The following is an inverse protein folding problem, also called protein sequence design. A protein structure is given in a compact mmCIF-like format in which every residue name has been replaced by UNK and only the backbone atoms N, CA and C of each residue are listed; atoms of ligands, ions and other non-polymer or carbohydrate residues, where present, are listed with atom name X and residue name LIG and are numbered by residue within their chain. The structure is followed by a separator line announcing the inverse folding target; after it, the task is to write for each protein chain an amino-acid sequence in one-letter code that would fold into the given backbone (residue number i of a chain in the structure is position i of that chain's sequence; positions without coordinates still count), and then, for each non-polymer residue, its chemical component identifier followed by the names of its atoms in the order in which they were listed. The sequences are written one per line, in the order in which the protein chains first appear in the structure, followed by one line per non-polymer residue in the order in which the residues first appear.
data_IF_282702773602
#
_entry.id   IF_282702773602
#
_cell.length_a   1.000
_cell.length_b   1.000
_cell.length_c   1.000
_cell.angle_alpha   90.00
_cell.angle_beta   90.00
_cell.angle_gamma   90.00
#
_symmetry.space_group_name_H-M   'P 1'
#
loop_
_entity.id
_entity.type
_entity.pdbx_description
1 polymer ?
#
# COMPACT_ATOMS: atom_id res chain seq x y z
N UNK A 1 -35.73 28.48 -22.92
CA UNK A 1 -34.75 28.41 -22.22
C UNK A 1 -34.78 28.15 -20.78
N UNK A 2 -36.34 27.90 -19.75
CA UNK A 2 -36.35 26.74 -17.96
C UNK A 2 -36.06 25.20 -18.87
N UNK A 3 -36.56 25.02 -20.07
CA UNK A 3 -36.97 23.58 -20.64
C UNK A 3 -35.45 22.85 -21.17
N UNK A 4 -34.65 23.87 -21.78
CA UNK A 4 -33.50 23.62 -21.89
C UNK A 4 -32.43 23.30 -21.05
N UNK A 5 -32.75 24.31 -19.95
CA UNK A 5 -31.42 24.43 -18.88
C UNK A 5 -31.90 22.82 -17.97
N UNK A 6 -32.83 22.67 -17.85
CA UNK A 6 -33.63 21.29 -17.11
C UNK A 6 -32.93 20.56 -18.07
N UNK A 7 -32.88 19.96 -19.17
CA UNK A 7 -32.89 18.95 -19.93
C UNK A 7 -31.12 19.01 -20.02
N UNK A 8 -30.30 19.97 -19.78
CA UNK A 8 -28.72 20.24 -19.61
C UNK A 8 -28.90 19.67 -18.32
N UNK A 9 -29.43 20.19 -17.58
CA UNK A 9 -29.33 19.76 -15.97
C UNK A 9 -29.15 18.36 -15.91
N UNK A 10 -30.08 17.66 -16.19
CA UNK A 10 -30.63 16.13 -16.28
C UNK A 10 -29.48 15.24 -17.28
N UNK A 11 -29.17 15.92 -18.27
CA UNK A 11 -28.09 14.98 -19.33
C UNK A 11 -26.48 15.21 -18.74
N UNK A 12 -26.11 16.58 -17.57
CA UNK A 12 -25.06 16.32 -16.89
C UNK A 12 -24.79 15.50 -15.75
N UNK A 13 -26.47 15.21 -14.77
CA UNK A 13 -26.50 14.31 -13.72
C UNK A 13 -26.10 12.79 -14.45
N UNK A 14 -26.91 12.33 -15.56
CA UNK A 14 -26.66 11.57 -16.19
C UNK A 14 -25.17 10.82 -16.98
N UNK A 15 -24.56 11.93 -17.24
CA UNK A 15 -23.19 12.02 -17.49
C UNK A 15 -22.00 11.75 -16.43
N UNK A 16 -22.42 12.52 -15.69
CA UNK A 16 -22.03 12.70 -13.56
C UNK A 16 -22.03 11.24 -13.07
N UNK A 17 -23.19 10.12 -13.38
CA UNK A 17 -23.43 9.12 -13.13
C UNK A 17 -22.65 7.86 -13.99
N UNK A 18 -21.97 7.80 -15.33
CA UNK A 18 -21.58 7.45 -16.11
C UNK A 18 -20.05 6.87 -15.92
N UNK A 19 -19.59 5.58 -15.89
CA UNK A 19 -18.23 4.90 -15.73
C UNK A 19 -17.36 5.32 -16.11
N UNK A 20 -17.35 6.10 -17.34
CA UNK A 20 -16.36 6.78 -17.92
C UNK A 20 -15.86 8.10 -16.96
N UNK A 21 -16.64 8.92 -16.21
CA UNK A 21 -16.82 9.80 -15.62
C UNK A 21 -16.25 9.64 -14.19
N UNK A 22 -16.63 8.10 -13.70
CA UNK A 22 -16.01 8.31 -12.59
C UNK A 22 -14.36 7.30 -12.54
N UNK A 23 -14.30 7.15 -13.74
CA UNK A 23 -12.76 6.85 -13.93
C UNK A 23 -11.82 7.89 -14.55
N UNK A 24 -12.58 8.81 -15.06
CA UNK A 24 -11.79 9.97 -15.05
C UNK A 24 -11.68 10.78 -13.62
N UNK A 25 -12.73 11.17 -13.21
CA UNK A 25 -12.51 11.57 -11.74
C UNK A 25 -11.33 10.70 -10.53
N UNK A 26 -11.56 9.52 -10.92
CA UNK A 26 -10.45 8.96 -10.13
C UNK A 26 -8.87 8.66 -10.78
N UNK A 27 -8.82 9.12 -11.79
CA UNK A 27 -7.52 9.37 -12.24
C UNK A 27 -7.39 11.00 -11.76
N UNK A 28 -7.88 11.76 -12.26
CA UNK A 28 -7.42 13.06 -11.64
C UNK A 28 -7.43 13.59 -10.15
N UNK A 29 -8.02 12.38 -9.34
CA UNK A 29 -7.62 12.35 -7.77
C UNK A 29 -6.59 11.72 -7.29
N UNK A 30 -6.02 10.66 -8.06
CA UNK A 30 -4.60 9.93 -8.07
C UNK A 30 -3.86 10.55 -8.74
N UNK A 31 -3.61 11.93 -9.36
CA UNK A 31 -2.93 12.48 -10.08
C UNK A 31 -2.34 13.82 -8.86
N UNK A 32 -3.40 14.60 -8.08
CA UNK A 32 -3.39 15.11 -7.39
C UNK A 32 -2.68 14.40 -5.99
N UNK A 33 -2.46 13.43 -5.49
CA UNK A 33 -2.44 12.39 -4.65
C UNK A 33 -1.30 12.21 -4.51
N UNK A 34 -0.88 11.81 -5.96
CA UNK A 34 0.89 11.95 -6.15
C UNK A 34 1.35 13.17 -5.98
N UNK A 35 0.91 14.12 -6.77
CA UNK A 35 1.02 15.41 -5.84
C UNK A 35 1.50 15.91 -4.65
N UNK A 36 0.41 15.61 -3.48
CA UNK A 36 0.38 15.92 -2.18
C UNK A 36 1.74 14.83 -2.09
N UNK A 37 1.85 13.80 -2.20
CA UNK A 37 2.84 12.84 -1.67
C UNK A 37 4.11 13.41 -1.99
N UNK A 38 4.73 13.66 -3.47
CA UNK A 38 5.75 14.82 -4.38
C UNK A 38 6.28 15.54 -3.47
N UNK A 39 5.05 16.67 -2.60
CA UNK A 39 5.84 17.71 -1.61
C UNK A 39 5.96 16.84 -0.42
N UNK A 40 4.91 15.86 -0.04
CA UNK A 40 4.92 16.05 1.68
C UNK A 40 6.60 14.80 1.71
N UNK A 41 6.78 13.97 1.19
CA UNK A 41 7.93 13.29 0.86
C UNK A 41 9.45 13.63 0.77
N UNK A 42 9.50 14.78 -0.75
CA UNK A 42 10.55 15.74 -0.77
C UNK A 42 10.86 16.38 0.21
N UNK A 43 9.98 17.54 1.38
CA UNK A 43 10.09 17.62 2.57
C UNK A 43 10.80 16.75 3.62
N UNK A 44 10.19 15.90 3.76
CA UNK A 44 10.86 14.82 4.60
C UNK A 44 12.71 14.48 4.17
N UNK A 45 12.72 15.12 3.19
CA UNK A 45 13.90 14.43 2.47
C UNK A 45 15.04 15.78 3.17
N UNK A 46 14.54 16.39 2.91
CA UNK A 46 15.80 17.57 3.53
C UNK A 46 15.37 17.69 4.98
N UNK A 47 14.85 17.19 6.27
CA UNK A 47 15.59 16.55 7.30
C UNK A 47 14.94 17.67 8.18
N UNK A 48 15.40 17.70 9.72
CA UNK A 48 15.39 18.59 10.32
C UNK A 48 15.47 20.08 10.05
N UNK A 49 16.71 20.29 9.30
CA UNK A 49 17.38 21.98 8.87
C UNK A 49 16.29 22.53 7.67
N UNK A 50 15.14 21.78 7.60
CA UNK A 50 14.39 22.44 6.22
C UNK A 50 13.76 23.93 6.86
N UNK A 51 13.69 25.41 6.08
CA UNK A 51 13.02 26.23 6.35
C UNK A 51 12.03 26.20 4.98
N UNK A 52 10.40 27.56 5.44
CA UNK A 52 9.96 28.02 4.71
C UNK A 52 10.47 28.10 2.98
N UNK A 53 11.48 28.46 2.39
CA UNK A 53 12.14 28.79 1.64
C UNK A 53 12.21 27.14 0.78
N UNK A 54 12.99 26.58 1.28
CA UNK A 54 12.77 25.19 0.79
C UNK A 54 11.57 24.64 0.63
N UNK A 55 10.66 24.64 1.46
CA UNK A 55 8.63 24.72 0.98
C UNK A 55 8.69 25.28 -0.14
N UNK A 56 8.70 26.26 -0.38
CA UNK A 56 8.97 27.43 -1.24
C UNK A 56 8.85 26.80 -2.67
N UNK A 57 10.64 26.33 -2.72
CA UNK A 57 11.31 25.57 -4.05
C UNK A 57 10.55 23.87 -4.18
N UNK A 58 9.95 23.55 -3.43
CA UNK A 58 9.22 22.15 -3.61
C UNK A 58 8.00 22.47 -4.44
N UNK A 59 7.44 23.33 -3.85
CA UNK A 59 6.07 23.72 -4.35
C UNK A 59 6.40 24.05 -5.46
N UNK A 60 7.06 25.17 -6.13
CA UNK A 60 7.67 25.77 -7.39
C UNK A 60 8.31 24.55 -8.40
N UNK A 61 8.84 23.47 -7.70
CA UNK A 61 9.01 22.28 -8.83
C UNK A 61 8.13 21.55 -8.87
N UNK A 62 7.18 21.39 -8.00
CA UNK A 62 5.88 20.64 -8.03
C UNK A 62 4.79 20.92 -9.06
N UNK A 63 4.94 22.04 -9.06
CA UNK A 63 4.22 22.75 -10.02
C UNK A 63 4.64 23.12 -11.51
N UNK A 64 5.88 22.50 -11.81
CA UNK A 64 6.91 22.31 -13.30
C UNK A 64 6.83 20.89 -13.53
N UNK A 65 7.05 20.10 -12.23
CA UNK A 65 7.22 18.86 -12.88
C UNK A 65 6.28 17.50 -13.57
N UNK A 66 6.44 16.98 -14.32
CA UNK A 66 5.71 16.11 -14.97
C UNK A 66 4.97 15.21 -13.82
N UNK A 67 3.62 14.45 -14.54
CA UNK A 67 3.26 13.52 -13.27
C UNK A 67 4.26 12.20 -13.39
N UNK A 68 4.63 11.88 -14.10
CA UNK A 68 5.55 10.98 -14.29
C UNK A 68 6.97 11.23 -13.64
N UNK A 69 7.77 12.30 -13.69
CA UNK A 69 8.51 12.78 -12.86
C UNK A 69 8.16 13.06 -10.92
N UNK A 70 7.18 13.24 -10.65
CA UNK A 70 6.45 13.43 -9.43
C UNK A 70 6.24 11.51 -8.68
N UNK A 71 5.84 11.12 -9.69
CA UNK A 71 5.38 9.43 -9.30
C UNK A 71 6.92 8.88 -9.18
N UNK A 72 7.88 9.33 -9.98
CA UNK A 72 9.52 8.74 -9.68
C UNK A 72 9.91 9.29 -8.56
N UNK A 73 9.95 10.42 -8.25
CA UNK A 73 10.56 11.01 -7.54
C UNK A 73 9.81 10.70 -5.74
N UNK A 74 8.27 10.56 -5.95
CA UNK A 74 7.64 9.52 -5.07
C UNK A 74 7.99 7.91 -4.23
N UNK A 75 8.31 7.36 -5.62
CA UNK A 75 8.97 6.25 -5.33
C UNK A 75 10.51 6.20 -4.74
N UNK A 76 11.36 6.88 -4.99
CA UNK A 76 12.81 7.35 -4.52
C UNK A 76 12.70 7.47 -3.29
N UNK A 77 11.79 8.48 -2.64
CA UNK A 77 11.83 9.16 -1.53
C UNK A 77 11.22 7.85 -0.53
N UNK A 78 10.18 7.50 -0.59
CA UNK A 78 9.65 6.44 -0.02
C UNK A 78 10.66 5.43 -0.42
N UNK A 79 11.23 4.89 -1.00
CA UNK A 79 12.13 3.75 -1.27
C UNK A 79 14.14 3.93 -0.19
N UNK A 80 14.29 5.57 -0.13
CA UNK A 80 14.80 5.82 0.78
C UNK A 80 14.50 5.69 2.08
N UNK A 81 13.64 5.83 2.67
CA UNK A 81 13.19 5.59 3.85
C UNK A 81 12.88 3.69 4.36
N UNK A 82 12.49 3.47 3.30
CA UNK A 82 12.17 1.66 3.54
C UNK A 82 13.26 1.49 3.65
N UNK A 83 14.17 1.55 3.07
CA UNK A 83 15.78 1.11 2.97
C UNK A 83 16.24 1.10 4.18
N UNK A 84 16.00 2.61 4.87
CA UNK A 84 16.53 2.87 6.01
C UNK A 84 16.03 1.84 7.34
N UNK A 85 15.11 1.47 7.36
CA UNK A 85 13.84 0.71 8.40
C UNK A 85 14.36 -0.55 7.93
N UNK A 86 14.57 -0.98 6.72
CA UNK A 86 15.45 -2.44 6.30
C UNK A 86 16.44 -2.84 7.21
N UNK A 87 17.72 -1.69 7.11
CA UNK A 87 19.24 -2.07 7.59
C UNK A 87 19.11 -1.38 8.87
N UNK A 88 18.54 -0.96 9.23
CA UNK A 88 18.37 -0.88 11.04
C UNK A 88 17.60 -1.64 11.83
N UNK A 89 16.42 -2.85 11.00
CA UNK A 89 16.00 -3.80 11.52
C UNK A 89 17.64 -5.03 11.15
N UNK A 90 17.92 -4.65 10.18
CA UNK A 90 19.03 -6.01 10.01
C UNK A 90 20.10 -5.26 11.04
N UNK A 91 20.38 -4.14 11.36
CA UNK A 91 21.39 -4.02 12.19
C UNK A 91 21.25 -4.99 13.93
N UNK A 92 19.68 -5.14 14.24
CA UNK A 92 18.97 -5.63 15.07
C UNK A 92 19.30 -6.73 15.12
N UNK A 93 18.68 -7.39 13.95
CA UNK A 93 18.06 -8.82 14.03
C UNK A 93 19.27 -9.77 13.51
N UNK A 94 20.46 -9.40 13.34
CA UNK A 94 21.45 -10.09 12.59
C UNK A 94 22.25 -9.97 13.56
N UNK A 95 23.07 -11.27 14.09
CA UNK A 95 24.64 -11.44 15.14
C UNK A 95 25.28 -11.26 13.65
N UNK A 96 26.11 -10.25 14.03
CA UNK A 96 27.38 -9.38 12.91
C UNK A 96 28.59 -11.11 12.60
N UNK A 97 27.66 -12.02 12.88
CA UNK A 97 28.42 -13.70 12.31
C UNK A 97 27.57 -13.98 11.23
N UNK A 98 28.39 -14.85 9.99
CA UNK A 98 28.35 -15.24 8.61
C UNK A 98 27.01 -16.05 8.90
N UNK A 99 26.26 -16.14 9.99
CA UNK A 99 25.41 -17.56 10.28
C UNK A 99 23.78 -16.98 10.29
N UNK A 100 22.78 -17.70 9.20
CA UNK A 100 21.65 -16.80 8.90
C UNK A 100 20.70 -17.25 10.08
N UNK A 101 20.78 -17.54 11.08
CA UNK A 101 20.14 -17.34 12.27
C UNK A 101 19.86 -15.94 12.97
N UNK A 102 19.25 -15.08 13.09
CA UNK A 102 18.04 -13.56 13.60
C UNK A 102 18.65 -13.85 14.66
N UNK A 103 18.91 -13.28 15.60
CA UNK A 103 19.07 -12.88 16.68
C UNK A 103 17.14 -13.23 17.53
N UNK A 104 17.27 -13.66 18.56
CA UNK A 104 15.84 -14.55 19.15
C UNK A 104 15.18 -13.47 20.01
N UNK A 105 15.27 -12.36 19.39
CA UNK A 105 14.45 -11.16 20.10
C UNK A 105 13.27 -10.82 20.05
N UNK A 106 11.94 -10.83 20.81
CA UNK A 106 10.57 -10.57 20.22
C UNK A 106 10.14 -9.43 19.63
N UNK A 107 9.07 -9.42 18.72
CA UNK A 107 8.47 -8.50 17.97
C UNK A 107 8.65 -7.01 19.12
N UNK A 108 7.97 -7.59 20.20
CA UNK A 108 8.18 -5.79 21.30
C UNK A 108 9.58 -5.17 21.57
N UNK A 109 10.23 -5.83 21.70
CA UNK A 109 11.91 -5.72 21.80
C UNK A 109 12.75 -4.80 20.43
N UNK A 110 12.48 -5.86 19.32
CA UNK A 110 12.64 -5.31 17.96
C UNK A 110 12.26 -3.81 17.57
N UNK A 111 10.37 -3.99 17.92
CA UNK A 111 9.66 -2.25 18.32
C UNK A 111 10.36 -1.20 18.88
N UNK A 112 10.84 -1.73 19.89
CA UNK A 112 11.56 -0.98 20.95
C UNK A 112 12.91 -0.21 20.60
N UNK A 113 13.89 -1.25 19.66
CA UNK A 113 14.99 -0.80 19.81
C UNK A 113 14.40 -0.12 18.03
N UNK A 114 13.93 -0.52 17.17
CA UNK A 114 13.64 0.57 16.30
C UNK A 114 13.35 1.62 16.34
N UNK A 115 12.21 1.91 17.26
CA UNK A 115 11.75 3.38 17.68
C UNK A 115 13.00 4.14 18.70
N UNK A 116 13.94 3.36 19.20
CA UNK A 116 15.10 4.24 19.20
C UNK A 116 15.65 5.17 18.22
N UNK A 117 15.91 4.21 17.12
CA UNK A 117 16.41 4.48 16.28
C UNK A 117 16.20 5.48 14.77
N UNK A 118 14.54 5.05 14.62
CA UNK A 118 13.48 6.11 13.60
C UNK A 118 12.70 6.85 14.20
N UNK A 119 12.37 6.97 15.70
CA UNK A 119 11.81 8.13 16.31
C UNK A 119 10.69 7.31 16.68
N UNK A 120 10.26 6.82 16.63
CA UNK A 120 8.84 6.24 16.92
C UNK A 120 8.47 5.00 16.79
N UNK A 121 7.38 4.18 17.66
CA UNK A 121 7.19 2.64 16.92
C UNK A 121 5.58 2.47 16.90
N UNK A 122 5.04 1.44 16.81
CA UNK A 122 3.26 1.19 16.03
C UNK A 122 2.64 0.35 17.16
N UNK A 123 1.28 0.66 17.57
CA UNK A 123 0.81 0.07 18.54
C UNK A 123 -0.57 -0.01 18.20
N UNK A 124 -1.24 -1.22 18.02
CA UNK A 124 -2.83 -1.52 18.12
C UNK A 124 -3.55 -1.27 19.51
N UNK A 125 -4.49 -0.70 19.36
CA UNK A 125 -5.16 -0.51 20.32
C UNK A 125 -6.79 -0.11 20.22
N UNK A 126 -7.40 -0.55 20.98
CA UNK A 126 -8.96 0.03 20.69
C UNK A 126 -8.80 1.18 20.35
N UNK A 127 -9.40 1.88 19.45
CA UNK A 127 -9.75 3.16 18.69
C UNK A 127 -10.56 3.60 19.40
N UNK A 128 -10.47 4.97 19.07
CA UNK A 128 -11.05 6.49 19.89
C UNK A 128 -12.43 6.43 18.33
N UNK A 129 -12.29 5.70 17.25
CA UNK A 129 -13.46 6.63 16.35
C UNK A 129 -14.65 6.15 16.81
N UNK A 130 -16.05 6.75 17.29
CA UNK A 130 -17.29 6.21 17.43
C UNK A 130 -17.66 5.32 16.10
N UNK A 131 -17.43 4.59 15.96
CA UNK A 131 -17.99 3.90 14.48
C UNK A 131 -18.09 2.17 14.98
N UNK A 132 -18.97 1.77 14.33
CA UNK A 132 -18.83 0.48 14.56
C UNK A 132 -18.05 -0.50 14.26
N UNK A 133 -17.53 -0.10 13.08
CA UNK A 133 -16.13 -1.19 12.36
C UNK A 133 -14.85 -0.51 13.02
N UNK A 134 -14.99 0.61 13.88
CA UNK A 134 -13.57 0.93 14.52
C UNK A 134 -13.18 0.21 15.52
N UNK A 135 -13.03 -1.14 15.90
CA UNK A 135 -12.50 -1.74 16.92
C UNK A 135 -11.33 -1.38 17.49
N UNK A 136 -10.47 -1.72 16.70
CA UNK A 136 -8.72 -1.67 16.99
C UNK A 136 -8.36 -0.35 15.95
N UNK A 137 -7.26 0.69 16.57
CA UNK A 137 -6.62 1.99 15.49
C UNK A 137 -5.24 1.40 15.54
N UNK A 138 -4.81 1.94 14.65
CA UNK A 138 -3.32 2.28 14.78
C UNK A 138 -2.75 3.22 15.50
N UNK A 139 -1.90 3.23 16.15
CA UNK A 139 -1.19 4.16 16.91
C UNK A 139 0.40 4.55 17.07
N UNK A 140 0.82 5.46 16.72
CA UNK A 140 2.09 6.20 16.47
C UNK A 140 2.60 6.34 17.85
N UNK A 141 3.25 6.04 18.48
CA UNK A 141 4.15 6.70 20.02
C UNK A 141 5.45 6.75 19.76
N UNK A 142 6.27 8.10 19.94
CA UNK A 142 7.04 8.93 19.52
C UNK A 142 6.64 10.09 18.78
N UNK A 143 7.81 10.36 17.86
CA UNK A 143 7.37 11.03 17.11
C UNK A 143 8.05 11.28 15.54
N UNK A 144 6.63 11.58 14.45
CA UNK A 144 7.08 11.26 12.63
C UNK A 144 7.44 12.64 12.13
N UNK A 145 7.80 13.17 11.44
CA UNK A 145 7.84 13.83 10.55
C UNK A 145 6.87 13.78 9.38
N UNK A 146 6.17 15.22 8.81
CA UNK A 146 5.62 15.32 7.97
C UNK A 146 6.72 14.45 6.60
N UNK A 147 5.63 13.97 6.05
CA UNK A 147 6.39 12.78 4.39
C UNK A 147 6.92 11.99 5.24
N UNK A 148 7.38 11.43 6.64
CA UNK A 148 7.70 10.12 6.44
C UNK A 148 7.04 9.26 6.36
N UNK A 149 7.09 8.17 6.34
CA UNK A 149 6.87 6.22 5.67
C UNK A 149 6.30 6.29 7.43
N UNK A 150 5.22 5.75 8.21
CA UNK A 150 4.41 5.28 8.96
C UNK A 150 4.71 3.77 8.84
N UNK A 151 4.07 3.45 8.19
CA UNK A 151 3.56 2.00 8.14
C UNK A 151 3.56 1.11 6.98
N UNK A 152 3.74 -0.20 6.61
CA UNK A 152 3.79 -0.95 5.55
C UNK A 152 2.59 -1.46 5.37
N UNK A 153 1.74 -1.68 4.43
CA UNK A 153 0.54 -2.61 4.22
C UNK A 153 0.71 -3.80 3.55
N UNK A 154 0.20 -5.08 4.70
CA UNK A 154 0.83 -6.25 4.97
C UNK A 154 0.54 -6.98 3.83
N UNK A 155 0.53 -8.60 3.50
CA UNK A 155 -0.71 -9.41 2.64
C UNK A 155 -0.41 -9.80 1.46
N UNK A 156 -1.38 -10.32 0.79
CA UNK A 156 -1.13 -11.03 -0.18
C UNK A 156 -1.56 -10.28 -1.29
N UNK A 157 -0.82 -10.14 -2.00
CA UNK A 157 -0.72 -9.31 -3.67
C UNK A 157 -1.33 -9.93 -4.70
N UNK A 158 -2.83 -9.69 -5.57
CA UNK A 158 -3.07 -10.12 -6.02
C UNK A 158 -3.45 -9.19 -7.16
N UNK A 159 -3.11 -9.30 -8.80
CA UNK A 159 -3.38 -8.75 -9.84
C UNK A 159 -4.96 -9.42 -9.95
N UNK A 160 -5.82 -8.76 -11.20
CA UNK A 160 -7.07 -8.74 -11.44
C UNK A 160 -7.47 -9.69 -12.19
N UNK A 161 -6.07 -10.86 -12.69
CA UNK A 161 -6.87 -12.27 -12.89
C UNK A 161 -7.07 -12.97 -11.80
N UNK A 162 -6.31 -12.64 -10.93
CA UNK A 162 -6.54 -13.29 -9.31
C UNK A 162 -7.68 -13.27 -8.39
N UNK A 163 -8.42 -12.28 -8.45
CA UNK A 163 -9.32 -11.60 -8.05
C UNK A 163 -10.40 -12.66 -7.33
N UNK A 164 -10.56 -13.98 -8.68
CA UNK A 164 -11.92 -15.26 -7.98
C UNK A 164 -10.91 -16.24 -7.16
N UNK A 165 -9.67 -16.22 -6.46
CA UNK A 165 -9.02 -16.61 -5.61
C UNK A 165 -8.51 -16.27 -4.44
N UNK A 166 -9.24 -14.36 -4.13
CA UNK A 166 -9.42 -13.91 -3.12
C UNK A 166 -10.74 -14.74 -2.64
N UNK A 167 -10.37 -14.77 -1.03
CA UNK A 167 -11.31 -15.66 0.14
C UNK A 167 -12.60 -14.43 0.10
N UNK A 168 -13.63 -15.10 -0.21
CA UNK A 168 -15.30 -14.61 0.28
C UNK A 168 -15.50 -13.79 -1.45
N UNK A 169 -14.77 -14.24 -2.33
CA UNK A 169 -14.49 -13.76 -3.86
C UNK A 169 -16.66 -14.08 -4.02
N UNK A 170 -17.18 -13.53 -5.08
CA UNK A 170 -16.97 -12.16 -5.30
C UNK A 170 -17.32 -11.17 -4.15
N UNK A 171 -17.88 -11.52 -2.97
CA UNK A 171 -18.38 -10.98 -1.82
C UNK A 171 -17.58 -10.76 -0.54
N UNK A 172 -16.11 -10.19 -1.24
CA UNK A 172 -14.99 -10.50 0.14
C UNK A 172 -15.08 -9.83 1.34
N UNK A 173 -16.18 -8.59 0.93
CA UNK A 173 -16.28 -7.57 1.84
C UNK A 173 -17.20 -7.48 3.31
N UNK A 174 -18.10 -8.62 2.90
CA UNK A 174 -18.78 -9.28 4.25
C UNK A 174 -18.04 -9.76 5.17
N UNK A 175 -16.66 -10.50 4.71
CA UNK A 175 -16.06 -10.61 5.83
C UNK A 175 -14.74 -10.49 5.65
N UNK A 176 -13.75 -9.72 4.91
CA UNK A 176 -12.77 -9.47 5.02
C UNK A 176 -12.61 -7.46 5.22
N UNK A 177 -12.23 -6.82 5.99
CA UNK A 177 -12.03 -5.82 6.46
C UNK A 177 -10.52 -5.10 5.88
N UNK A 178 -9.93 -6.09 5.56
CA UNK A 178 -8.10 -5.71 5.83
C UNK A 178 -7.61 -5.85 3.90
N UNK A 179 -8.91 -6.03 3.45
CA UNK A 179 -8.79 -6.00 2.10
C UNK A 179 -8.50 -4.33 1.33
N UNK A 180 -7.44 -3.94 0.58
CA UNK A 180 -7.52 -2.93 -0.07
C UNK A 180 -7.25 -2.81 -1.41
N UNK A 181 -7.45 -2.10 -2.81
CA UNK A 181 -7.08 -2.00 -4.26
C UNK A 181 -6.29 -0.88 -4.26
N UNK A 182 -5.04 -0.59 -5.15
CA UNK A 182 -4.44 0.36 -6.02
C UNK A 182 -5.13 1.16 -7.00
N UNK A 183 -4.81 2.27 -7.42
CA UNK A 183 -4.83 2.91 -8.23
C UNK A 183 -5.37 1.99 -9.94
N UNK A 184 -3.82 0.80 -9.76
CA UNK A 184 -3.28 -0.03 -10.81
C UNK A 184 -4.44 -1.42 -10.96
N UNK A 185 -5.64 -1.49 -10.02
CA UNK A 185 -6.08 -2.27 -9.62
C UNK A 185 -5.64 -3.79 -9.51
N UNK A 186 -4.15 -3.81 -8.35
CA UNK A 186 -3.67 -4.33 -7.49
C UNK A 186 -4.11 -4.43 -6.63
N UNK A 187 -4.88 -5.45 -5.97
CA UNK A 187 -5.85 -5.87 -4.36
C UNK A 187 -4.32 -6.38 -3.51
N UNK A 188 -4.72 -5.52 -2.37
CA UNK A 188 -3.62 -6.54 -1.04
C UNK A 188 -4.59 -6.70 -0.38
N UNK A 189 -4.49 -7.97 0.29
CA UNK A 189 -5.24 -9.12 1.19
C UNK A 189 -4.36 -9.06 2.51
N UNK A 190 -4.61 -8.30 3.41
CA UNK A 190 -3.67 -7.91 4.91
C UNK A 190 -4.63 -9.40 5.84
N UNK A 191 -5.65 -9.47 6.03
CA UNK A 191 -6.23 -10.78 6.54
C UNK A 191 -5.79 -11.75 6.87
N UNK A 192 -4.84 -12.64 6.02
CA UNK A 192 -4.10 -13.73 5.92
C UNK A 192 -2.54 -13.11 7.52
N UNK A 193 -2.14 -12.06 7.04
CA UNK A 193 -1.22 -11.49 7.96
C UNK A 193 -1.49 -11.29 9.45
N UNK A 194 -2.48 -10.69 9.86
CA UNK A 194 -2.97 -10.24 11.19
C UNK A 194 -2.24 -9.25 11.77
N UNK A 195 -1.45 -9.60 12.90
CA UNK A 195 -0.48 -8.97 13.99
C UNK A 195 1.10 -9.38 13.55
N UNK A 196 0.92 -10.11 12.40
CA UNK A 196 2.76 -10.31 12.04
C UNK A 196 2.69 -11.38 13.14
N UNK A 197 4.28 -12.23 13.36
CA UNK A 197 4.78 -12.85 14.23
C UNK A 197 5.72 -12.77 14.87
N UNK A 198 5.93 -14.06 15.52
CA UNK A 198 7.19 -13.66 16.37
C UNK A 198 9.03 -14.16 15.75
N UNK A 199 8.68 -14.95 15.02
CA UNK A 199 9.95 -15.36 14.75
C UNK A 199 10.14 -14.77 12.59
N UNK A 200 10.94 -15.20 12.14
CA UNK A 200 11.52 -15.21 10.55
C UNK A 200 10.65 -16.30 10.28
N UNK A 201 9.90 -16.93 9.23
CA UNK A 201 9.37 -17.93 8.86
C UNK A 201 9.04 -17.79 7.40
N UNK A 202 9.28 -19.11 6.71
CA UNK A 202 8.18 -18.98 5.49
C UNK A 202 6.83 -18.62 5.40
N UNK A 203 6.46 -17.58 5.01
CA UNK A 203 5.41 -17.27 4.88
C UNK A 203 4.48 -18.00 3.57
N UNK A 204 3.72 -18.54 3.16
CA UNK A 204 3.15 -19.32 2.02
C UNK A 204 1.28 -19.09 1.70
N UNK A 205 0.80 -19.20 0.88
CA UNK A 205 -0.62 -19.52 1.29
C UNK A 205 -1.36 -20.64 1.59
N UNK A 206 -0.47 -21.76 1.92
CA UNK A 206 -0.86 -22.74 3.01
C UNK A 206 -1.78 -22.44 4.50
N UNK A 207 -0.73 -21.45 4.76
CA UNK A 207 -0.74 -20.41 6.29
C UNK A 207 -2.38 -19.64 5.66
N UNK A 208 -3.04 -19.83 4.70
CA UNK A 208 -3.99 -19.24 4.84
C UNK A 208 -5.83 -20.19 5.12
N UNK A 209 -5.13 -21.07 4.93
CA UNK A 209 -5.98 -21.86 5.34
C UNK A 209 -6.92 -22.22 6.60
N UNK A 210 -5.71 -21.90 7.98
CA UNK A 210 -5.95 -22.14 9.32
C UNK A 210 -7.18 -21.20 9.50
N UNK A 211 -8.09 -20.53 8.94
CA UNK A 211 -8.94 -19.63 9.53
C UNK A 211 -9.90 -19.66 9.13
N UNK A 212 -10.99 -20.84 8.31
CA UNK A 212 -11.92 -20.99 7.71
C UNK A 212 -13.21 -21.96 8.86
N UNK A 213 -14.01 -20.82 9.27
CA UNK A 213 -14.84 -21.75 10.25
C UNK A 213 -15.57 -23.15 9.62
N UNK A 214 -15.83 -23.92 10.13
CA UNK A 214 -16.04 -25.68 9.28
C UNK A 214 -17.50 -25.51 9.00
N UNK A 215 -17.98 -24.76 8.12
CA UNK A 215 -19.37 -24.68 7.61
C UNK A 215 -18.79 -24.45 5.98
N UNK A 216 -19.81 -25.23 4.88
CA UNK A 216 -19.62 -25.47 3.88
C UNK A 216 -18.77 -25.46 2.70
N UNK A 217 -18.76 -27.02 2.76
CA UNK A 217 -17.32 -27.71 1.34
C UNK A 217 -18.53 -27.04 0.60
N UNK A 218 -18.74 -26.09 -0.15
CA UNK A 218 -19.55 -25.92 -1.46
C UNK A 218 -18.14 -25.55 -2.20
N UNK A 219 -18.40 -26.57 -3.57
CA UNK A 219 -17.46 -26.38 -4.82
C UNK A 219 -16.38 -25.71 -5.13
N UNK A 220 -15.90 -24.35 -4.80
CA UNK A 220 -14.62 -23.88 -5.11
C UNK A 220 -13.85 -24.94 -3.69
N UNK A 221 -13.72 -25.67 -2.83
CA UNK A 221 -12.10 -25.91 -1.85
C UNK A 221 -12.24 -27.35 -3.33
N UNK A 222 -12.93 -27.97 -3.85
CA UNK A 222 -12.43 -28.89 -5.38
C UNK A 222 -11.68 -28.10 -6.34
N UNK A 223 -11.78 -26.94 -6.58
CA UNK A 223 -11.04 -26.17 -7.73
C UNK A 223 -9.47 -25.27 -7.30
N UNK A 224 -9.34 -25.42 -5.73
CA UNK A 224 -8.54 -25.06 -5.23
C UNK A 224 -7.27 -26.23 -5.08
N UNK A 225 -7.87 -27.28 -4.64
CA UNK A 225 -6.84 -28.66 -4.30
C UNK A 225 -6.10 -29.12 -6.14
N UNK A 226 -6.42 -28.34 -6.93
CA UNK A 226 -6.19 -28.89 -8.53
C UNK A 226 -5.66 -27.55 -9.18
N UNK A 227 -5.60 -26.52 -8.54
CA UNK A 227 -4.86 -24.96 -9.32
C UNK A 227 -3.53 -25.62 -8.51
N UNK A 228 -2.26 -25.97 -9.68
CA UNK A 228 -1.17 -25.44 -9.44
C UNK A 228 -0.26 -24.66 -9.09
N UNK A 229 -1.29 -23.35 -8.73
CA UNK A 229 -1.17 -21.74 -8.67
C UNK A 229 -1.02 -21.50 -7.45
N UNK A 230 -0.06 -21.89 -6.54
CA UNK A 230 0.27 -21.64 -5.72
C UNK A 230 1.13 -20.99 -5.28
N UNK A 231 1.09 -19.37 -4.20
CA UNK A 231 2.12 -18.53 -3.62
C UNK A 231 3.50 -19.15 -3.88
N UNK A 232 4.88 -19.25 -4.70
CA UNK A 232 6.05 -19.36 -3.57
C UNK A 232 6.15 -18.70 -2.46
N UNK A 233 6.31 -19.78 -1.43
CA UNK A 233 6.74 -19.00 -0.28
C UNK A 233 7.93 -18.42 0.02
N UNK A 234 7.66 -17.28 0.52
CA UNK A 234 8.97 -16.28 0.90
C UNK A 234 9.34 -16.29 2.69
N UNK A 235 10.33 -16.38 2.51
CA UNK A 235 10.99 -15.95 4.05
C UNK A 235 10.69 -14.89 4.40
N UNK A 236 9.80 -14.46 5.45
CA UNK A 236 9.84 -12.92 5.34
C UNK A 236 10.30 -12.94 7.23
N UNK A 237 10.57 -11.84 7.50
CA UNK A 237 10.58 -11.11 8.88
C UNK A 237 9.39 -10.78 9.55
N UNK A 238 8.45 -11.70 10.30
CA UNK A 238 6.92 -11.54 10.82
C UNK A 238 7.16 -10.80 11.67
N UNK A 239 8.23 -10.46 12.78
CA UNK A 239 8.25 -9.28 13.50
C UNK A 239 8.45 -7.85 12.93
N UNK A 240 8.45 -7.97 11.52
CA UNK A 240 8.10 -6.29 11.23
C UNK A 240 7.10 -5.47 12.03
N UNK A 241 7.89 -4.48 13.10
CA UNK A 241 6.58 -3.74 13.57
C UNK A 241 6.08 -2.85 12.68
N UNK A 242 6.14 -2.14 11.65
CA UNK A 242 5.88 -1.35 10.80
C UNK A 242 4.78 -1.87 9.89
N UNK A 243 4.59 -3.14 9.87
CA UNK A 243 3.52 -3.81 8.84
C UNK A 243 2.22 -4.08 9.36
N UNK A 244 1.90 -3.16 9.94
CA UNK A 244 0.60 -2.82 10.55
C UNK A 244 -0.63 -1.94 10.10
N UNK A 245 -0.22 -1.07 8.58
CA UNK A 245 -0.94 -0.07 7.96
C UNK A 245 -2.63 -0.93 7.83
N UNK A 246 -2.80 -2.10 8.05
CA UNK A 246 -4.24 -2.43 7.86
C UNK A 246 -5.18 -2.12 8.81
N UNK A 247 -4.50 -1.78 10.48
CA UNK A 247 -5.34 -1.36 11.46
C UNK A 247 -5.35 -0.09 11.22
N UNK A 248 -4.94 1.13 10.42
CA UNK A 248 -5.27 2.78 10.17
C UNK A 248 -6.70 2.49 10.11
N UNK A 249 -7.58 3.16 10.73
CA UNK A 249 -9.24 3.39 10.21
C UNK A 249 -8.99 4.86 9.92
N UNK A 250 -10.44 4.84 9.20
CA UNK A 250 -10.76 6.36 8.87
C UNK A 250 -11.26 7.24 9.58
N UNK A 251 -11.06 8.66 9.39
CA UNK A 251 -11.52 9.25 10.55
C UNK A 251 -12.86 9.52 10.13
N UNK A 252 -13.70 10.45 11.33
CA UNK A 252 -15.38 10.47 10.88
C UNK A 252 -15.07 11.74 10.24
N UNK A 253 -16.75 12.09 9.75
CA UNK A 253 -16.14 13.72 9.00
C UNK A 253 -15.92 15.16 10.67
N UNK A 254 -15.69 14.77 11.50
CA UNK A 254 -15.79 15.64 12.53
C UNK A 254 -13.80 15.47 12.97
N UNK A 255 -13.02 14.56 12.61
CA UNK A 255 -11.75 14.38 12.44
C UNK A 255 -10.94 14.69 10.93
N UNK A 256 -9.40 14.76 11.50
CA UNK A 256 -8.78 15.45 10.24
C UNK A 256 -8.05 14.17 10.22
N UNK A 257 -7.84 13.46 8.78
CA UNK A 257 -6.87 12.44 8.73
C UNK A 257 -5.44 12.84 8.81
N UNK A 258 -4.92 12.26 8.85
CA UNK A 258 -2.99 12.51 9.30
C UNK A 258 -2.52 11.62 8.66
N UNK A 259 -2.73 10.69 7.86
CA UNK A 259 -1.78 9.65 6.81
C UNK A 259 -2.38 9.66 5.71
N UNK A 260 -1.54 9.56 4.28
CA UNK A 260 -2.61 8.86 3.32
C UNK A 260 -1.65 8.21 2.96
N UNK A 261 -2.30 6.91 1.61
CA UNK A 261 -1.68 5.75 0.62
C UNK A 261 -0.90 6.34 0.19
N UNK A 262 0.12 5.83 -0.28
CA UNK A 262 1.19 5.87 -1.03
C UNK A 262 1.71 4.62 -1.81
N UNK A 263 1.27 4.19 -3.13
CA UNK A 263 1.14 3.17 -4.03
C UNK A 263 2.74 2.95 -3.84
N UNK A 264 3.73 1.73 -3.58
CA UNK A 264 4.74 1.97 -3.47
C UNK A 264 5.37 0.28 -4.17
N UNK A 265 6.37 0.95 -5.67
CA UNK A 265 6.60 -0.55 -5.91
C UNK A 265 8.40 -1.01 -5.72
N UNK A 266 8.44 -2.08 -5.28
CA UNK A 266 9.67 -2.64 -4.40
C UNK A 266 9.99 -3.02 -5.43
N UNK A 267 11.33 -2.77 -5.69
CA UNK A 267 12.23 -3.55 -6.65
C UNK A 267 12.79 -5.02 -5.93
N UNK A 268 12.61 -5.99 -6.86
CA UNK A 268 12.47 -7.32 -6.42
C UNK A 268 14.24 -7.42 -6.73
N UNK A 269 15.03 -6.54 -7.10
CA UNK A 269 16.37 -6.52 -7.46
C UNK A 269 17.22 -6.84 -6.00
N UNK A 270 16.40 -6.09 -5.06
CA UNK A 270 16.74 -5.81 -4.09
C UNK A 270 16.28 -6.88 -2.93
N UNK A 271 17.66 -8.15 -3.38
CA UNK A 271 17.20 -9.07 -1.99
C UNK A 271 16.95 -9.00 -0.90
N UNK A 272 17.93 -8.56 -0.28
CA UNK A 272 18.52 -8.32 1.12
C UNK A 272 17.30 -7.69 1.73
N UNK A 273 16.96 -6.77 1.12
CA UNK A 273 15.32 -6.21 1.38
C UNK A 273 14.24 -6.84 1.20
N UNK A 274 14.51 -8.02 0.15
CA UNK A 274 13.17 -8.61 0.50
C UNK A 274 12.91 -9.26 1.49
N UNK A 275 13.45 -9.74 2.34
CA UNK A 275 12.79 -10.49 3.85
C UNK A 275 11.87 -9.60 4.80
N UNK A 276 11.91 -8.30 4.95
CA UNK A 276 11.33 -7.12 5.60
C UNK A 276 10.15 -6.71 4.75
N UNK A 277 9.52 -6.91 3.39
CA UNK A 277 8.58 -6.55 2.38
C UNK A 277 7.90 -7.34 2.79
N UNK A 278 6.57 -7.13 3.75
CA UNK A 278 5.34 -7.73 4.24
C UNK A 278 4.68 -7.93 3.64
N UNK A 279 5.11 -8.72 1.99
CA UNK A 279 3.90 -9.13 0.60
C UNK A 279 4.58 -10.19 0.53
N UNK A 280 3.21 -11.03 -0.18
CA UNK A 280 3.63 -11.82 -1.38
C UNK A 280 2.70 -11.57 -2.45
N UNK A 281 2.83 -12.32 -3.71
CA UNK A 281 2.20 -12.24 -4.39
C UNK A 281 1.84 -13.16 -4.92
N UNK A 282 0.28 -13.79 -5.16
CA UNK A 282 -0.36 -14.88 -5.36
C UNK A 282 -0.08 -15.47 -6.88
N UNK A 283 0.45 -16.11 -7.15
CA UNK A 283 0.19 -17.18 -8.57
C UNK A 283 1.85 -16.09 -8.71
N UNK A 284 2.24 -16.69 -10.29
CA UNK A 284 3.59 -16.49 -11.07
C UNK A 284 3.71 -15.20 -11.63
N UNK A 285 5.03 -14.91 -10.70
CA UNK A 285 5.39 -13.55 -11.27
C UNK A 285 5.42 -13.70 -13.13
N UNK A 286 5.74 -14.66 -13.21
CA UNK A 286 6.27 -14.86 -15.07
C UNK A 286 4.55 -14.56 -16.16
N UNK A 287 3.78 -15.11 -15.49
CA UNK A 287 2.68 -14.85 -16.00
C UNK A 287 1.99 -13.40 -16.39
N UNK A 288 2.60 -12.52 -15.69
CA UNK A 288 2.56 -11.15 -16.16
C UNK A 288 2.94 -10.99 -17.17
N UNK A 289 4.05 -11.84 -17.98
CA UNK A 289 4.99 -11.00 -18.93
C UNK A 289 3.86 -11.35 -20.24
N UNK A 290 2.63 -12.39 -20.22
CA UNK A 290 1.74 -13.31 -20.78
C UNK A 290 0.61 -12.05 -21.27
N UNK A 291 0.32 -11.77 -22.29
CA UNK A 291 -1.13 -11.22 -23.02
C UNK A 291 -1.87 -10.74 -22.24
N UNK A 292 -2.00 -8.91 -22.22
CA UNK A 292 -3.22 -8.01 -22.43
C UNK A 292 -3.19 -8.12 -24.10
N UNK A 293 -4.06 -8.64 -24.93
CA UNK A 293 -4.71 -8.42 -26.24
C UNK A 293 -5.80 -7.25 -26.13
N UNK A 294 -5.93 -6.05 -26.09
CA UNK A 294 -7.17 -5.08 -26.07
C UNK A 294 -7.07 -4.76 -24.84
N UNK A 295 -7.76 -3.78 -24.44
CA UNK A 295 -7.98 -2.15 -24.96
C UNK A 295 -7.40 -1.13 -24.20
N UNK A 296 -6.46 -0.45 -24.83
CA UNK A 296 -6.14 0.77 -24.70
C UNK A 296 -5.38 1.04 -23.13
N UNK A 297 -4.04 2.26 -23.16
CA UNK A 297 -4.08 3.01 -23.33
C UNK A 297 -3.01 3.70 -23.25
N UNK A 298 -2.75 5.14 -24.66
CA UNK A 298 -1.56 6.05 -24.28
C UNK A 298 -0.67 5.28 -25.44
N UNK A 299 -0.13 5.28 -26.76
CA UNK A 299 0.29 5.32 -27.74
C UNK A 299 1.61 6.46 -27.58
N UNK A 300 2.60 6.04 -27.40
CA UNK A 300 4.12 7.15 -27.29
C UNK A 300 4.27 7.48 -28.62
N UNK A 301 4.18 8.90 -28.95
CA UNK A 301 4.85 9.49 -30.59
C UNK A 301 6.10 9.21 -30.21
N UNK A 302 6.20 8.23 -31.50
CA UNK A 302 7.35 8.38 -32.27
C UNK A 302 8.02 9.93 -32.42
N UNK A 303 9.39 9.80 -31.75
CA UNK A 303 10.35 10.01 -32.27
C UNK A 303 11.71 9.37 -32.68
N UNK A 304 12.00 8.90 -33.86
CA UNK A 304 13.61 8.64 -34.19
C UNK A 304 14.50 8.85 -33.67
N UNK A 305 15.13 8.37 -32.51
CA UNK A 305 16.50 8.23 -33.15
C UNK A 305 16.80 6.99 -32.25
N UNK A 306 17.13 6.08 -33.17
CA UNK A 306 17.86 4.49 -32.89
C UNK A 306 19.22 4.79 -32.08
N UNK A 307 18.91 3.94 -30.84
CA UNK A 307 20.30 3.49 -30.25
C UNK A 307 19.81 2.92 -28.77
N UNK A 308 19.69 1.68 -29.21
CA UNK A 308 19.70 0.10 -28.14
C UNK A 308 19.07 0.56 -26.85
N UNK A 309 17.53 0.19 -26.22
CA UNK A 309 16.42 0.28 -25.46
C UNK A 309 16.81 -1.01 -24.44
N UNK A 310 18.09 -1.16 -23.64
CA UNK A 310 17.86 -1.89 -22.16
C UNK A 310 16.91 -1.18 -21.63
N UNK A 311 15.87 -0.65 -21.72
CA UNK A 311 14.74 -0.75 -20.34
C UNK A 311 14.41 -2.17 -19.83
N UNK A 312 15.51 -2.73 -19.01
CA UNK A 312 15.46 -3.63 -18.14
C UNK A 312 13.97 -3.44 -17.01
N UNK A 313 13.05 -4.13 -17.55
CA UNK A 313 11.80 -4.06 -16.86
C UNK A 313 12.23 -4.80 -15.57
N UNK A 314 12.54 -4.28 -14.45
CA UNK A 314 12.93 -4.88 -13.28
C UNK A 314 11.54 -4.94 -12.60
N UNK A 315 11.48 -6.79 -11.84
CA UNK A 315 10.36 -7.07 -11.34
C UNK A 315 10.04 -6.22 -10.20
N UNK A 316 9.16 -5.70 -9.86
CA UNK A 316 8.52 -5.23 -8.38
C UNK A 316 7.46 -6.10 -7.96
N UNK A 317 7.04 -5.68 -6.77
CA UNK A 317 6.45 -5.93 -5.67
C UNK A 317 5.24 -4.32 -5.69
N UNK A 318 4.16 -4.82 -5.91
CA UNK A 318 3.00 -3.55 -6.07
C UNK A 318 2.63 -3.26 -4.83
N UNK A 319 3.28 -2.71 -3.78
CA UNK A 319 2.77 -3.04 -2.11
C UNK A 319 2.35 -1.10 -2.31
N UNK A 320 1.66 -1.06 -0.79
CA UNK A 320 1.72 -0.11 -0.36
C UNK A 320 2.09 0.51 1.27
N UNK A 321 2.22 1.80 1.42
CA UNK A 321 2.88 2.43 2.46
C UNK A 321 1.74 3.64 2.75
N UNK A 322 1.32 4.02 4.61
CA UNK A 322 0.98 4.99 4.76
C UNK A 322 1.81 6.52 5.14
N UNK A 323 1.78 7.64 4.49
CA UNK A 323 2.78 8.84 4.33
C UNK A 323 1.93 9.87 5.49
N UNK A 324 3.22 10.05 6.75
CA UNK A 324 2.48 11.22 6.85
C UNK A 324 2.27 12.11 6.45
N UNK A 325 1.50 13.01 6.61
CA UNK A 325 0.36 14.25 5.89
C UNK A 325 0.71 15.50 6.68
N UNK A 326 1.07 15.31 8.00
CA UNK A 326 1.50 16.09 9.14
C UNK A 326 3.07 15.50 10.22
N UNK A 327 3.16 15.97 10.95
CA UNK A 327 4.02 15.70 11.91
C UNK A 327 2.78 15.36 13.10
N UNK A 328 3.43 14.05 13.66
CA UNK A 328 2.77 13.21 14.38
C UNK A 328 3.09 12.66 15.74
N UNK A 329 2.85 12.89 16.75
CA UNK A 329 3.20 12.51 17.79
C UNK A 329 2.33 11.88 19.06
N UNK A 330 2.55 10.57 19.55
CA UNK A 330 1.81 10.24 20.82
C UNK A 330 0.32 10.37 19.89
N UNK A 331 -0.14 10.15 18.65
CA UNK A 331 -1.40 9.81 18.30
C UNK A 331 -2.02 8.61 17.64
N UNK A 332 -3.59 8.17 17.43
CA UNK A 332 -3.89 7.54 16.52
C UNK A 332 -3.79 7.88 14.77
N UNK A 333 -3.34 7.12 13.90
CA UNK A 333 -2.96 7.28 13.06
C UNK A 333 -4.51 6.94 12.16
N UNK A 334 -5.15 7.71 11.79
CA UNK A 334 -5.72 8.14 10.37
C UNK A 334 -5.55 8.48 9.15
N UNK A 335 -6.17 7.30 8.59
CA UNK A 335 -5.86 7.15 7.35
C UNK A 335 -7.30 8.29 6.25
N UNK A 336 -6.65 9.19 5.49
CA UNK A 336 -7.81 9.70 4.37
C UNK A 336 -8.04 8.60 3.21
N UNK A 337 -9.18 8.74 2.62
CA UNK A 337 -10.49 7.93 1.89
C UNK A 337 -10.01 8.47 0.15
N UNK A 338 -9.15 8.13 -0.64
CA UNK A 338 -8.65 8.75 -1.84
C UNK A 338 -9.95 8.09 -2.34
N UNK A 339 -10.62 9.04 -3.48
CA UNK A 339 -12.06 8.74 -4.40
C UNK A 339 -11.95 7.11 -5.10
N UNK A 340 -10.65 7.13 -5.68
CA UNK A 340 -9.93 5.50 -6.00
C UNK A 340 -9.71 4.83 -5.39
N UNK A 341 -9.76 4.90 -3.86
CA UNK A 341 -10.04 3.86 -3.09
C UNK A 341 -11.33 3.43 -2.83
N UNK A 342 -11.60 2.02 -3.03
CA UNK A 342 -12.75 1.28 -2.39
C UNK A 342 -12.75 0.36 -1.48
N UNK A 343 -12.63 0.79 0.05
CA UNK A 343 -13.52 -0.20 1.05
C UNK A 343 -14.55 -0.93 0.24
N UNK A 344 -14.47 -1.79 0.07
CA UNK A 344 -15.38 -2.77 -0.43
C UNK A 344 -16.64 -2.33 -0.22
N UNK A 345 -17.25 -2.01 0.65
CA UNK A 345 -18.28 -1.14 1.43
C UNK A 345 -19.30 -0.25 1.17
N UNK A 346 -19.04 0.45 -0.38
CA UNK A 346 -19.56 1.36 -0.56
C UNK A 346 -20.34 1.56 -2.05
N UNK A 347 -21.06 0.77 -2.15
CA UNK A 347 -22.10 0.94 -3.45
C UNK A 347 -21.94 -0.10 -4.10
N UNK A 348 -22.37 -1.20 -4.24
CA UNK A 348 -23.07 -2.34 -4.99
C UNK A 348 -24.17 -3.29 -4.33
N UNK A 349 -25.60 -2.62 -3.98
CA UNK A 349 -26.50 -3.24 -3.88
C UNK A 349 -27.17 -2.04 -5.24
#
# INVERSE_FOLDING_TARGET
MAFLFNKFQDAVRILAKSPTFARYRRKLQFEDDINLLFMYTSYNRLGKNADEADAEEIIDVASKASFTDQQMQVQENVHFQIKNFCTVMDEILLPGSAVPMTRPIKRAELSLRLKDSIGYSLDVKPSQIPHNEASQGLYLNGEANVGAVIAIYPGVIYSPSYYPYIPGYPRVDARNRYLITRYDGIAIDAQPWGYGGETREIWDSSTMQETRPDTDETMLGKALENSQVRCSGEILERRNPLALAHFANHPTEETVPNVMVCPYDFPLTEKDLRTYIPNISFGNAEEQKVRRLGSSWFRRGSRNSGLDDWDSDVPVLKTLVLVATKALCDEEVLLQRPLWYYSVDEDED
#
